data_IF_146479208883
#
_entry.id   IF_146479208883
#
_cell.length_a   1.000
_cell.length_b   1.000
_cell.length_c   1.000
_cell.angle_alpha   90.00
_cell.angle_beta   90.00
_cell.angle_gamma   90.00
#
_symmetry.space_group_name_H-M   'P 1'
#
loop_
_entity.id
_entity.type
_entity.pdbx_description
1 polymer ?
#
# COMPACT_ATOMS: atom_id res chain seq x y z
N UNK A 1 -2.61 13.07 -24.50
CA UNK A 1 -1.16 12.31 -24.52
C UNK A 1 -0.73 12.99 -23.30
N UNK A 2 -0.27 12.26 -21.82
CA UNK A 2 0.09 12.29 -21.24
C UNK A 2 2.03 11.82 -20.94
N UNK A 3 2.69 12.72 -21.04
CA UNK A 3 3.87 11.90 -20.73
C UNK A 3 4.55 11.55 -19.67
N UNK A 4 3.64 12.18 -18.97
CA UNK A 4 4.07 11.81 -17.09
C UNK A 4 3.60 10.68 -16.24
N UNK A 5 4.24 9.55 -16.80
CA UNK A 5 4.10 8.49 -16.17
C UNK A 5 4.87 8.47 -14.51
N UNK A 6 3.98 8.69 -13.27
CA UNK A 6 4.98 8.07 -12.54
C UNK A 6 5.82 6.99 -12.25
N UNK A 7 6.06 6.09 -12.81
CA UNK A 7 6.49 4.80 -13.08
C UNK A 7 7.61 5.05 -13.97
N UNK A 8 7.94 5.91 -14.53
CA UNK A 8 8.89 5.99 -15.51
C UNK A 8 10.19 6.82 -14.68
N UNK A 9 9.78 7.24 -13.27
CA UNK A 9 10.75 7.91 -12.84
C UNK A 9 11.96 6.68 -12.17
N UNK A 10 13.19 7.71 -12.71
CA UNK A 10 14.30 6.66 -12.35
C UNK A 10 15.30 7.35 -10.93
N UNK A 11 15.34 8.11 -11.03
CA UNK A 11 15.85 8.52 -9.62
C UNK A 11 15.57 10.25 -9.15
N UNK A 12 15.49 10.48 -8.01
CA UNK A 12 15.38 11.77 -7.44
C UNK A 12 16.30 12.05 -6.24
N UNK A 13 16.59 12.91 -6.37
CA UNK A 13 17.64 13.79 -5.34
C UNK A 13 17.16 15.11 -5.06
N UNK A 14 17.60 15.77 -3.22
CA UNK A 14 16.52 16.47 -2.63
C UNK A 14 17.86 17.05 -2.23
N UNK A 15 18.33 18.28 -2.19
CA UNK A 15 19.59 19.13 -1.61
C UNK A 15 21.09 18.26 -2.00
N UNK A 16 21.12 17.99 -2.75
CA UNK A 16 22.49 16.70 -3.35
C UNK A 16 22.75 15.13 -2.72
N UNK A 17 21.32 14.68 -2.21
CA UNK A 17 21.24 13.73 -1.77
C UNK A 17 20.15 12.81 -2.40
N UNK A 18 20.17 11.34 -2.81
CA UNK A 18 19.20 10.59 -3.54
C UNK A 18 18.35 10.10 -2.22
N UNK A 19 16.93 10.40 -2.52
CA UNK A 19 15.80 9.94 -1.81
C UNK A 19 15.50 8.48 -2.89
N UNK A 20 15.55 8.98 -4.16
CA UNK A 20 15.02 7.45 -4.92
C UNK A 20 16.14 7.44 -5.67
N UNK A 21 16.62 5.81 -6.09
CA UNK A 21 17.93 5.84 -7.18
C UNK A 21 17.67 4.64 -7.54
N UNK A 22 17.78 4.42 -9.29
CA UNK A 22 16.93 2.67 -10.08
C UNK A 22 16.15 2.05 -9.87
N UNK A 23 15.31 2.95 -9.36
CA UNK A 23 13.66 2.90 -8.87
C UNK A 23 13.37 1.86 -7.99
N UNK A 24 14.26 2.14 -6.77
CA UNK A 24 14.30 1.84 -5.62
C UNK A 24 13.95 3.37 -4.52
N UNK A 25 13.26 3.72 -4.04
CA UNK A 25 12.91 4.69 -2.40
C UNK A 25 14.04 4.19 -1.17
N UNK A 26 14.60 5.05 -1.11
CA UNK A 26 15.56 5.00 0.00
C UNK A 26 15.55 4.78 1.54
N UNK A 27 14.07 5.91 1.85
CA UNK A 27 14.06 6.56 2.56
C UNK A 27 13.10 5.71 3.66
N UNK A 28 12.68 4.62 3.15
CA UNK A 28 11.63 3.80 3.65
C UNK A 28 11.91 2.36 3.04
N UNK A 29 11.92 1.38 4.47
CA UNK A 29 11.34 -0.05 4.27
C UNK A 29 10.52 -0.18 3.83
N UNK A 30 10.36 -0.54 2.59
CA UNK A 30 9.16 -1.27 1.48
C UNK A 30 8.16 -2.51 1.75
N UNK A 31 9.61 -3.31 1.85
CA UNK A 31 8.64 -4.49 2.60
C UNK A 31 8.05 -4.49 4.33
N UNK A 32 8.59 -3.46 4.86
CA UNK A 32 8.03 -3.11 6.28
C UNK A 32 6.84 -2.68 5.98
N UNK A 33 6.52 -1.25 5.47
CA UNK A 33 5.71 -0.66 4.98
C UNK A 33 4.56 -1.35 4.46
N UNK A 34 4.94 -2.02 3.21
CA UNK A 34 3.83 -2.60 2.66
C UNK A 34 3.05 -3.94 3.73
N UNK A 35 3.55 -4.58 5.14
CA UNK A 35 3.42 -5.82 5.70
C UNK A 35 2.92 -5.05 6.78
N UNK A 36 2.99 -3.60 7.09
CA UNK A 36 2.08 -2.63 7.82
C UNK A 36 0.92 -1.97 7.19
N UNK A 37 1.00 -1.92 5.92
CA UNK A 37 -0.14 -0.73 5.70
C UNK A 37 -1.09 -2.63 5.55
N UNK A 38 -0.57 -3.54 5.12
CA UNK A 38 -1.76 -5.12 5.24
C UNK A 38 -2.67 -5.12 5.97
N UNK A 39 -1.43 -4.68 7.39
CA UNK A 39 -2.21 -5.31 8.92
C UNK A 39 -3.30 -4.44 8.82
N UNK A 40 -2.97 -2.80 8.71
CA UNK A 40 -4.10 -1.56 9.23
C UNK A 40 -5.47 -2.49 8.17
N UNK A 41 -5.32 -2.34 6.71
CA UNK A 41 -6.28 -2.92 6.02
C UNK A 41 -7.03 -3.96 6.34
N UNK A 42 -6.20 -4.84 7.12
CA UNK A 42 -7.44 -6.21 7.71
C UNK A 42 -7.87 -5.68 9.02
N UNK A 43 -7.44 -5.02 9.84
CA UNK A 43 -7.91 -4.06 11.16
C UNK A 43 -9.03 -3.75 10.85
N UNK A 44 -9.12 -2.28 9.59
CA UNK A 44 -9.95 -1.60 9.38
C UNK A 44 -11.19 -2.45 8.64
N UNK A 45 -11.32 -3.54 8.31
CA UNK A 45 -12.37 -4.42 7.01
C UNK A 45 -12.71 -5.48 8.57
N UNK A 46 -12.21 -5.74 9.91
CA UNK A 46 -12.73 -6.59 10.56
C UNK A 46 -13.44 -5.72 11.44
N UNK A 47 -13.37 -4.36 11.62
CA UNK A 47 -14.28 -3.32 12.30
C UNK A 47 -15.14 -2.79 11.46
N UNK A 48 -15.07 -2.83 10.48
CA UNK A 48 -16.11 -2.48 9.68
C UNK A 48 -17.34 -3.49 9.76
N UNK A 49 -17.06 -4.56 9.34
CA UNK A 49 -17.84 -5.61 9.41
C UNK A 49 -18.37 -5.97 10.51
N UNK A 50 -17.50 -6.40 11.65
CA UNK A 50 -18.43 -6.03 13.20
C UNK A 50 -19.30 -5.02 13.18
N UNK A 51 -19.06 -3.72 12.84
CA UNK A 51 -20.19 -2.69 13.18
C UNK A 51 -21.29 -2.62 12.00
N UNK A 52 -21.29 -3.16 11.15
CA UNK A 52 -22.21 -3.28 9.75
C UNK A 52 -22.19 -4.69 9.55
N UNK A 53 -23.45 -5.03 10.29
CA UNK A 53 -23.99 -6.94 9.77
C UNK A 53 -24.71 -7.19 8.25
N UNK A 54 -25.47 -6.08 7.90
CA UNK A 54 -25.57 -5.98 6.25
C UNK A 54 -24.83 -6.09 5.08
N UNK A 55 -23.46 -5.59 5.70
CA UNK A 55 -22.25 -5.73 4.79
C UNK A 55 -21.76 -6.68 4.42
N UNK A 56 -22.49 -7.31 3.30
CA UNK A 56 -21.87 -8.75 3.19
C UNK A 56 -20.38 -8.63 2.68
N UNK A 57 -19.43 -9.12 3.58
CA UNK A 57 -17.58 -9.31 3.07
C UNK A 57 -17.35 -9.90 1.17
N UNK A 58 -16.89 -9.48 0.79
CA UNK A 58 -16.38 -9.77 -0.84
C UNK A 58 -15.71 -11.04 -0.47
N UNK A 59 -16.41 -12.22 -1.62
CA UNK A 59 -15.98 -13.70 -1.49
C UNK A 59 -14.55 -13.69 -2.20
N UNK A 60 -13.86 -13.75 -1.07
CA UNK A 60 -12.49 -14.74 -2.02
C UNK A 60 -11.28 -13.58 -2.34
N UNK A 61 -12.34 -12.29 -2.62
CA UNK A 61 -10.79 -11.61 -2.70
C UNK A 61 -9.96 -11.10 -1.32
N UNK A 62 -10.88 -11.44 -0.22
CA UNK A 62 -10.29 -10.62 1.24
C UNK A 62 -10.28 -11.87 1.98
N UNK A 63 -9.00 -12.83 1.99
CA UNK A 63 -8.97 -14.38 2.10
C UNK A 63 -9.07 -14.13 3.91
N UNK A 64 -8.14 -12.85 4.63
CA UNK A 64 -8.25 -12.69 6.11
C UNK A 64 -9.71 -12.53 6.88
N UNK A 65 -10.69 -12.30 5.44
CA UNK A 65 -12.05 -12.47 6.02
C UNK A 65 -13.20 -13.39 6.49
N UNK A 66 -12.52 -14.47 5.48
CA UNK A 66 -13.09 -15.99 5.23
C UNK A 66 -13.33 -16.91 6.61
N UNK A 67 -12.36 -16.45 7.85
CA UNK A 67 -12.32 -16.94 9.15
C UNK A 67 -13.27 -17.34 10.21
#
# INVERSE_FOLDING_TARGET
>A
MNYAHPGVVHSVMVDGAFVMRDRKVLTVDEPALLAEAQAVTEAVWRRMVEANADIAPPRGEMPFLDA
#
